data_IF_604275836837
#
_entry.id   IF_604275836837
#
_cell.length_a   1.000
_cell.length_b   1.000
_cell.length_c   1.000
_cell.angle_alpha   90.00
_cell.angle_beta   90.00
_cell.angle_gamma   90.00
#
_symmetry.space_group_name_H-M   'P 1'
#
loop_
_entity.id
_entity.type
_entity.pdbx_description
1 polymer ?
#
# COMPACT_ATOMS: atom_id res chain seq x y z
N UNK A 1 -39.72 11.40 20.47
CA UNK A 1 -39.58 12.61 18.72
C UNK A 1 -38.07 13.00 19.40
N UNK A 2 -37.28 13.64 20.00
CA UNK A 2 -36.05 14.33 20.00
C UNK A 2 -34.91 12.93 19.26
N UNK A 3 -35.36 11.95 19.93
CA UNK A 3 -33.85 10.91 19.67
C UNK A 3 -34.20 10.59 17.83
N UNK A 4 -34.90 10.83 17.37
CA UNK A 4 -35.14 10.09 16.00
C UNK A 4 -34.84 11.56 14.98
N UNK A 5 -35.16 12.89 15.40
CA UNK A 5 -34.27 13.99 14.89
C UNK A 5 -32.71 14.18 15.22
N UNK A 6 -32.16 13.77 16.14
CA UNK A 6 -30.76 14.25 16.44
C UNK A 6 -30.28 12.67 15.38
N UNK A 7 -30.69 11.31 14.93
CA UNK A 7 -30.21 10.31 14.41
C UNK A 7 -29.95 10.96 12.70
N UNK A 8 -31.04 11.60 12.41
CA UNK A 8 -31.21 12.64 10.92
C UNK A 8 -30.26 13.80 10.85
N UNK A 9 -30.03 13.93 11.71
CA UNK A 9 -28.79 15.28 11.98
C UNK A 9 -27.47 15.07 12.00
N UNK A 10 -27.37 13.95 12.72
CA UNK A 10 -26.29 13.07 12.69
C UNK A 10 -26.13 12.31 11.54
N UNK A 11 -26.28 11.77 10.57
CA UNK A 11 -26.58 10.97 9.57
C UNK A 11 -26.55 11.71 8.57
N UNK A 12 -27.11 13.20 8.56
CA UNK A 12 -26.97 14.52 7.67
C UNK A 12 -26.08 14.85 7.30
N UNK A 13 -25.01 15.42 9.21
CA UNK A 13 -23.42 15.12 9.09
C UNK A 13 -22.23 14.72 8.49
N UNK A 14 -23.10 13.39 9.14
CA UNK A 14 -22.08 12.20 8.19
C UNK A 14 -22.36 12.00 6.42
N UNK A 15 -23.10 12.46 6.32
CA UNK A 15 -23.48 12.66 4.25
C UNK A 15 -22.38 13.64 4.14
N UNK A 16 -23.10 14.60 4.55
CA UNK A 16 -21.84 15.79 4.23
C UNK A 16 -20.53 16.07 4.70
N UNK A 17 -20.04 15.09 5.22
CA UNK A 17 -18.75 15.03 5.64
C UNK A 17 -18.07 13.84 4.93
N UNK A 18 -18.87 12.39 4.21
CA UNK A 18 -18.42 11.77 2.89
C UNK A 18 -18.62 12.81 1.92
N UNK A 19 -19.89 13.62 1.26
CA UNK A 19 -19.45 13.93 0.18
C UNK A 19 -18.32 15.37 -0.02
N UNK A 20 -17.48 15.71 1.35
CA UNK A 20 -16.51 16.60 1.34
C UNK A 20 -15.44 15.91 1.18
N UNK A 21 -15.13 14.39 1.89
CA UNK A 21 -14.00 13.65 1.66
C UNK A 21 -13.67 13.35 0.16
N UNK A 22 -15.46 12.89 -0.61
CA UNK A 22 -15.60 12.56 -1.79
C UNK A 22 -14.91 13.50 -2.82
N UNK A 23 -15.35 15.17 -2.68
CA UNK A 23 -14.65 16.01 -3.23
C UNK A 23 -13.38 15.92 -3.34
N UNK A 24 -12.41 16.11 -2.26
CA UNK A 24 -11.31 16.02 -1.77
C UNK A 24 -10.65 15.22 -1.99
N UNK A 25 -10.63 13.98 -2.17
CA UNK A 25 -10.37 12.73 -2.61
C UNK A 25 -9.74 12.90 -4.38
N UNK A 26 -11.40 13.48 -4.80
CA UNK A 26 -11.06 14.12 -6.16
C UNK A 26 -9.96 15.17 -6.64
N UNK A 27 -10.44 15.80 -6.01
CA UNK A 27 -8.98 17.09 -5.94
C UNK A 27 -8.15 16.60 -5.65
N UNK A 28 -7.74 16.14 -4.69
CA UNK A 28 -6.00 15.80 -4.41
C UNK A 28 -5.15 14.61 -5.26
N UNK A 29 -6.35 13.62 -5.81
CA UNK A 29 -5.69 12.94 -6.86
C UNK A 29 -5.47 13.61 -8.44
N UNK A 30 -6.29 14.20 -8.36
CA UNK A 30 -6.71 15.05 -9.55
C UNK A 30 -5.11 15.74 -9.98
N UNK A 31 -4.89 16.65 -8.72
CA UNK A 31 -3.78 17.38 -8.81
C UNK A 31 -2.69 16.71 -8.65
N UNK A 32 -2.65 15.40 -8.23
CA UNK A 32 -0.84 14.61 -7.90
C UNK A 32 -1.09 13.79 -9.22
N UNK A 33 -1.93 13.47 -10.06
CA UNK A 33 -1.85 12.88 -11.34
C UNK A 33 -1.64 13.94 -12.64
N UNK A 34 0.00 13.44 -13.24
CA UNK A 34 -0.04 14.57 -14.06
C UNK A 34 -0.34 14.61 -15.28
N UNK A 35 -0.32 14.80 -16.79
CA UNK A 35 -1.29 15.16 -17.54
C UNK A 35 -1.14 13.97 -18.63
N UNK A 36 -0.14 13.08 -18.41
CA UNK A 36 -0.24 11.94 -19.54
C UNK A 36 -0.98 11.32 -19.30
N UNK A 37 -1.82 10.96 -20.28
CA UNK A 37 -3.15 9.60 -20.55
C UNK A 37 -3.11 8.57 -19.85
N UNK A 38 -1.74 7.69 -19.39
CA UNK A 38 -1.26 6.68 -18.87
C UNK A 38 -1.08 6.90 -17.10
N UNK A 39 -1.36 8.28 -16.93
CA UNK A 39 -0.88 8.42 -15.56
C UNK A 39 -2.61 8.81 -15.08
N UNK A 40 -3.01 9.29 -15.88
CA UNK A 40 -4.94 9.79 -15.71
C UNK A 40 -5.33 8.30 -15.71
N UNK A 41 -5.33 7.39 -16.53
CA UNK A 41 -5.78 6.12 -16.33
C UNK A 41 -5.57 4.99 -14.87
N UNK A 42 -4.30 5.46 -14.25
CA UNK A 42 -4.14 5.25 -12.60
C UNK A 42 -4.46 5.80 -11.67
N UNK A 43 -4.85 7.25 -12.30
CA UNK A 43 -5.70 7.87 -11.08
C UNK A 43 -6.80 7.86 -10.96
N UNK A 44 -7.51 6.87 -12.40
CA UNK A 44 -8.84 6.84 -12.13
C UNK A 44 -9.17 5.82 -11.13
N UNK A 45 -8.42 4.64 -11.22
CA UNK A 45 -8.33 3.33 -10.74
C UNK A 45 -7.68 3.85 -9.12
N UNK A 46 -6.91 4.39 -8.55
CA UNK A 46 -7.31 5.10 -7.20
C UNK A 46 -7.91 6.00 -6.36
N UNK A 47 -8.34 6.67 -7.26
CA UNK A 47 -9.80 7.21 -7.05
C UNK A 47 -10.84 6.46 -6.53
N UNK A 48 -11.12 5.75 -7.61
CA UNK A 48 -12.24 4.31 -7.41
C UNK A 48 -12.08 2.96 -6.43
N UNK A 49 -11.01 3.34 -5.87
CA UNK A 49 -9.99 2.21 -4.60
C UNK A 49 -10.25 3.12 -3.61
N UNK A 50 -10.23 4.69 -3.32
CA UNK A 50 -10.43 5.44 -1.89
C UNK A 50 -11.75 5.19 -1.77
N UNK A 51 -12.64 5.62 -2.76
CA UNK A 51 -13.76 6.28 -3.13
C UNK A 51 -14.77 4.64 -2.19
N UNK A 52 -14.52 3.72 -2.76
CA UNK A 52 -14.93 2.43 -2.14
C UNK A 52 -14.84 2.13 -0.61
N UNK A 53 -13.27 2.39 -0.63
CA UNK A 53 -13.17 2.38 1.63
C UNK A 53 -14.15 3.59 1.68
N UNK A 54 -14.12 5.01 1.43
CA UNK A 54 -15.40 5.87 2.08
C UNK A 54 -16.46 5.50 2.16
N UNK A 55 -16.85 4.82 1.02
CA UNK A 55 -17.95 4.92 0.89
C UNK A 55 -18.77 3.56 2.25
N UNK A 56 -17.61 2.34 2.55
CA UNK A 56 -17.54 1.17 3.53
C UNK A 56 -17.85 1.86 4.86
N UNK A 57 -16.48 3.10 4.92
CA UNK A 57 -16.88 3.47 6.26
C UNK A 57 -18.27 4.47 6.64
N UNK A 58 -18.25 5.05 5.57
CA UNK A 58 -19.88 5.67 5.66
C UNK A 58 -21.00 5.07 6.16
N UNK A 59 -21.43 3.66 5.32
CA UNK A 59 -22.35 2.82 5.57
C UNK A 59 -22.17 2.31 6.85
N UNK A 60 -21.24 2.20 7.38
CA UNK A 60 -20.84 1.53 9.00
C UNK A 60 -21.36 2.65 9.51
N UNK A 61 -20.99 3.82 9.93
CA UNK A 61 -20.82 4.70 10.46
C UNK A 61 -22.44 4.87 10.76
N UNK A 62 -23.71 4.94 9.38
CA UNK A 62 -24.86 5.39 9.49
C UNK A 62 -25.59 3.79 9.92
N UNK A 63 -25.30 3.03 9.35
CA UNK A 63 -26.03 1.81 10.28
C UNK A 63 -25.69 1.53 12.17
N UNK A 64 -24.74 2.49 12.36
CA UNK A 64 -24.08 2.54 14.21
C UNK A 64 -25.37 3.63 14.29
N UNK A 65 -25.50 5.12 13.72
CA UNK A 65 -26.30 6.08 14.12
C UNK A 65 -27.64 5.25 14.34
N UNK A 66 -28.54 4.44 13.28
CA UNK A 66 -29.46 3.65 13.09
C UNK A 66 -30.08 2.86 14.27
N UNK A 67 -28.85 2.33 15.02
CA UNK A 67 -28.66 1.63 16.32
C UNK A 67 -29.08 0.14 15.66
N UNK A 68 -28.10 -0.05 14.62
CA UNK A 68 -27.92 -1.65 14.23
C UNK A 68 -27.00 -2.49 15.24
N UNK A 69 -27.38 -3.60 16.00
CA UNK A 69 -26.69 -3.85 17.54
C UNK A 69 -25.17 -3.80 17.18
N UNK A 70 -24.37 -3.40 17.97
CA UNK A 70 -22.78 -3.31 18.13
C UNK A 70 -22.24 -4.70 17.92
N UNK A 71 -23.11 -6.17 18.47
CA UNK A 71 -22.37 -6.93 17.98
C UNK A 71 -22.28 -7.37 16.73
N UNK A 72 -23.83 -7.38 16.15
CA UNK A 72 -23.69 -7.29 14.31
C UNK A 72 -23.01 -6.99 13.85
N UNK A 73 -22.40 -5.65 14.21
CA UNK A 73 -21.58 -4.89 13.67
C UNK A 73 -20.03 -5.20 13.82
N UNK A 74 -19.91 -5.94 15.00
CA UNK A 74 -18.61 -6.31 15.38
C UNK A 74 -17.92 -7.68 14.46
N UNK A 75 -19.17 -8.56 14.24
CA UNK A 75 -19.28 -9.83 13.58
C UNK A 75 -19.25 -9.18 11.67
N UNK A 76 -19.77 -8.68 11.35
CA UNK A 76 -19.90 -7.86 10.15
C UNK A 76 -17.84 -7.41 9.81
N UNK A 77 -18.15 -6.27 10.61
CA UNK A 77 -16.40 -6.04 10.41
C UNK A 77 -15.37 -7.18 10.54
N UNK A 78 -15.44 -8.08 12.00
CA UNK A 78 -14.78 -9.00 11.84
C UNK A 78 -14.50 -9.55 10.43
N UNK A 79 -15.63 -10.51 9.96
CA UNK A 79 -15.62 -11.09 9.07
C UNK A 79 -15.22 -10.99 7.71
N UNK A 80 -15.34 -9.12 7.49
CA UNK A 80 -14.63 -8.58 6.83
C UNK A 80 -13.54 -9.15 7.03
N UNK A 81 -12.63 -8.36 8.16
CA UNK A 81 -10.98 -8.37 8.44
C UNK A 81 -10.67 -9.58 8.20
N UNK A 82 -11.26 -10.72 8.85
CA UNK A 82 -11.21 -12.54 8.10
C UNK A 82 -10.78 -12.80 6.85
N UNK A 83 -11.81 -12.05 6.00
CA UNK A 83 -11.77 -12.86 4.81
C UNK A 83 -10.69 -11.69 3.97
N UNK A 84 -10.74 -10.48 3.90
CA UNK A 84 -9.34 -10.13 3.93
C UNK A 84 -7.49 -10.39 4.44
N UNK A 85 -7.59 -10.49 5.42
CA UNK A 85 -6.78 -11.73 5.76
C UNK A 85 -6.72 -13.21 5.75
N UNK A 86 -6.97 -13.53 5.47
CA UNK A 86 -7.29 -15.12 4.46
C UNK A 86 -6.88 -14.64 2.90
N UNK A 87 -7.14 -13.38 2.65
CA UNK A 87 -7.16 -12.82 0.94
C UNK A 87 -5.22 -12.71 1.01
N UNK A 88 -4.95 -11.35 2.06
CA UNK A 88 -3.76 -11.02 2.23
C UNK A 88 -2.64 -12.13 2.21
N UNK A 89 -2.88 -13.35 3.45
CA UNK A 89 -2.21 -14.47 3.50
C UNK A 89 -2.29 -15.74 1.86
N UNK A 90 -3.48 -15.41 1.47
CA UNK A 90 -3.07 -16.23 0.24
C UNK A 90 -2.02 -15.35 -1.07
N UNK A 91 -1.89 -14.14 -1.00
CA UNK A 91 -0.99 -13.38 -1.35
C UNK A 91 0.67 -13.10 -0.55
N UNK A 92 0.78 -13.99 0.12
CA UNK A 92 1.97 -14.23 1.01
C UNK A 92 3.33 -13.49 0.33
N UNK A 93 3.13 -13.60 -1.16
CA UNK A 93 4.42 -12.65 -1.81
C UNK A 93 4.64 -11.16 -1.35
N UNK A 94 3.17 -10.52 -1.79
CA UNK A 94 3.01 -9.31 -1.59
C UNK A 94 3.32 -9.01 -0.54
N UNK A 95 3.03 -9.13 0.46
CA UNK A 95 3.08 -8.92 2.11
C UNK A 95 4.41 -9.60 3.18
N UNK A 96 5.27 -10.30 2.45
CA UNK A 96 6.56 -10.62 2.57
C UNK A 96 7.14 -9.85 1.32
N UNK A 97 6.70 -9.16 0.57
CA UNK A 97 7.85 -7.81 -0.32
C UNK A 97 7.75 -6.56 -0.17
N UNK A 98 6.96 -5.91 0.77
CA UNK A 98 6.33 -4.71 1.25
C UNK A 98 7.30 -4.85 2.65
N UNK A 99 7.24 -6.24 3.65
CA UNK A 99 7.91 -6.36 4.67
C UNK A 99 9.17 -5.93 4.66
N UNK A 100 9.98 -7.24 3.50
CA UNK A 100 11.43 -6.99 3.11
C UNK A 100 12.06 -5.74 2.85
N UNK A 101 11.26 -4.73 1.81
CA UNK A 101 11.23 -3.47 1.23
C UNK A 101 11.42 -2.58 2.55
N UNK A 102 10.43 -2.45 3.52
CA UNK A 102 10.82 -1.96 4.85
C UNK A 102 11.65 -1.96 5.46
N UNK A 103 12.14 -3.85 5.61
CA UNK A 103 12.83 -3.57 6.43
C UNK A 103 14.57 -3.60 5.74
N UNK A 104 14.78 -3.70 4.33
CA UNK A 104 15.62 -3.17 3.71
C UNK A 104 16.17 -1.58 3.77
N UNK A 105 15.41 -0.65 3.59
CA UNK A 105 15.11 0.60 3.74
C UNK A 105 15.85 1.16 5.32
N UNK A 106 14.87 0.51 6.38
CA UNK A 106 15.73 0.98 7.33
C UNK A 106 16.71 0.15 7.82
N UNK A 107 17.25 -1.06 8.47
CA UNK A 107 17.84 -1.87 8.77
C UNK A 107 18.73 -2.44 7.89
N UNK A 108 19.11 -2.85 7.16
CA UNK A 108 19.97 -3.76 5.38
C UNK A 108 21.26 -2.75 5.98
N UNK A 109 22.47 -3.22 5.61
CA UNK A 109 23.07 -2.22 5.57
C UNK A 109 23.86 -1.80 3.95
N UNK A 110 23.03 -2.69 3.29
CA UNK A 110 22.92 -2.04 1.62
C UNK A 110 22.47 -0.78 1.63
N UNK A 111 23.21 0.35 1.37
CA UNK A 111 22.11 1.61 1.42
C UNK A 111 22.38 1.87 -0.51
N UNK A 112 21.53 3.37 -1.15
CA UNK A 112 21.71 3.63 -2.46
C UNK A 112 22.73 4.05 -3.16
N UNK A 113 23.26 3.75 -4.53
CA UNK A 113 24.80 3.82 -4.96
C UNK A 113 25.82 2.96 -4.20
N UNK A 114 25.33 2.05 -3.33
CA UNK A 114 26.35 0.59 -3.23
C UNK A 114 26.52 -0.06 -4.23
N UNK A 115 27.98 -0.01 -4.76
CA UNK A 115 27.99 -1.25 -5.18
C UNK A 115 27.98 -2.70 -4.64
N UNK A 116 27.45 -3.53 -5.09
CA UNK A 116 27.20 -4.75 -4.06
C UNK A 116 27.03 -6.04 -5.11
N UNK A 117 28.07 -7.27 -4.67
CA UNK A 117 27.63 -8.28 -5.20
C UNK A 117 26.66 -9.41 -4.69
N UNK A 118 26.09 -10.14 -5.36
CA UNK A 118 25.07 -11.02 -4.96
C UNK A 118 25.75 -12.56 -5.03
N UNK A 119 25.75 -13.14 -3.99
CA UNK A 119 26.45 -14.87 -4.07
C UNK A 119 25.16 -15.60 -3.90
N UNK A 120 24.72 -16.33 -5.55
CA UNK A 120 24.11 -17.18 -5.32
C UNK A 120 25.27 -18.01 -6.18
N UNK A 121 24.35 -19.61 -5.25
CA UNK A 121 25.17 -20.68 -5.56
C UNK A 121 25.47 -21.15 -7.39
N UNK A 122 25.22 -20.87 -7.59
CA UNK A 122 25.63 -21.07 -9.28
C UNK A 122 25.55 -19.47 -10.46
N UNK A 123 25.61 -18.61 -9.45
CA UNK A 123 25.81 -16.91 -9.95
C UNK A 123 26.24 -16.19 -8.97
N UNK A 124 27.38 -15.11 -9.87
CA UNK A 124 27.91 -14.38 -9.02
C UNK A 124 27.24 -12.51 -9.76
N UNK A 125 25.85 -12.25 -9.21
CA UNK A 125 25.56 -10.75 -9.83
C UNK A 125 26.53 -9.63 -9.14
N UNK A 126 27.29 -8.91 -9.88
CA UNK A 126 27.68 -7.25 -8.81
C UNK A 126 26.99 -6.34 -9.93
N UNK A 127 26.61 -5.73 -9.28
CA UNK A 127 25.86 -4.34 -9.62
C UNK A 127 25.87 -3.22 -9.01
N UNK A 128 25.72 -1.63 -9.52
CA UNK A 128 25.35 -0.88 -8.23
C UNK A 128 23.50 -0.58 -7.88
N UNK A 129 23.18 -0.68 -6.90
CA UNK A 129 22.22 -0.20 -5.80
C UNK A 129 21.64 0.60 -6.85
N UNK A 130 20.90 0.81 -7.43
CA UNK A 130 20.20 2.36 -8.17
C UNK A 130 18.30 2.82 -7.92
N UNK A 131 17.86 1.51 -6.69
CA UNK A 131 16.49 2.55 -6.43
C UNK A 131 16.39 0.87 -4.92
N UNK A 132 15.95 1.29 -4.38
CA UNK A 132 15.12 0.66 -2.79
C UNK A 132 13.64 1.07 -2.80
N UNK A 133 13.10 0.04 -3.78
CA UNK A 133 11.38 0.06 -3.55
C UNK A 133 10.60 -0.72 -2.82
N UNK A 134 9.41 -0.39 -2.03
CA UNK A 134 8.96 -1.36 -1.38
C UNK A 134 8.94 -3.00 -1.88
N UNK A 135 8.48 -3.52 -3.19
CA UNK A 135 8.36 -4.03 -3.83
C UNK A 135 9.87 -5.13 -4.33
N UNK A 136 10.26 -3.79 -4.72
CA UNK A 136 11.81 -4.10 -5.85
C UNK A 136 12.75 -3.38 -5.32
N UNK A 137 14.34 -4.09 -5.67
CA UNK A 137 15.23 -3.52 -5.28
C UNK A 137 16.13 -3.60 -7.26
N UNK A 138 16.45 -2.49 -7.37
CA UNK A 138 17.35 -2.54 -8.63
C UNK A 138 18.63 -2.35 -8.60
N UNK A 139 19.29 -3.12 -9.23
CA UNK A 139 20.41 -2.98 -9.74
C UNK A 139 20.89 -2.70 -10.99
N UNK A 140 21.68 -1.72 -11.35
CA UNK A 140 22.43 -1.55 -12.10
C UNK A 140 23.79 -2.22 -13.00
N UNK A 141 23.85 -2.98 -13.55
CA UNK A 141 25.53 -3.51 -13.71
C UNK A 141 26.34 -2.60 -14.45
N UNK A 142 27.49 -3.10 -14.63
CA UNK A 142 28.59 -2.17 -15.28
C UNK A 142 28.65 -2.72 -16.78
N UNK A 143 27.76 -3.05 -17.57
CA UNK A 143 27.35 -3.54 -19.02
C UNK A 143 25.84 -2.64 -19.27
N UNK A 144 25.59 -2.03 -18.32
CA UNK A 144 24.32 -1.32 -18.31
C UNK A 144 22.92 -1.75 -18.44
N UNK A 145 22.79 -2.64 -17.80
CA UNK A 145 21.72 -4.20 -17.55
C UNK A 145 21.28 -3.21 -16.54
N UNK A 146 19.61 -3.60 -16.22
CA UNK A 146 18.43 -3.06 -15.40
C UNK A 146 18.32 -4.70 -14.83
N UNK A 147 18.80 -5.14 -13.64
CA UNK A 147 18.50 -5.92 -12.66
C UNK A 147 17.15 -5.90 -11.44
N UNK A 148 15.73 -6.77 -11.85
CA UNK A 148 14.91 -6.29 -11.04
C UNK A 148 15.11 -7.69 -9.42
N UNK A 149 14.72 -6.88 -8.85
CA UNK A 149 15.18 -8.17 -7.71
C UNK A 149 13.81 -7.78 -6.32
N UNK A 150 13.03 -8.94 -6.26
CA UNK A 150 11.89 -9.14 -5.68
C UNK A 150 12.32 -8.68 -4.29
N UNK A 151 11.85 -7.83 -3.64
CA UNK A 151 12.89 -7.67 -1.62
C UNK A 151 11.97 -8.82 -0.86
N UNK A 152 11.67 -9.17 -1.13
CA UNK A 152 11.51 -10.74 -0.04
C UNK A 152 12.70 -11.70 -0.58
N UNK A 153 12.99 -11.89 -2.14
CA UNK A 153 14.00 -12.23 -2.53
C UNK A 153 15.73 -11.96 -1.84
N UNK A 154 15.41 -10.92 -1.90
CA UNK A 154 17.06 -9.63 -1.98
C UNK A 154 17.87 -10.42 -0.61
N UNK A 155 16.54 -10.17 0.68
CA UNK A 155 16.37 -9.85 1.91
C UNK A 155 17.46 -11.16 2.41
N UNK A 156 17.44 -12.54 1.48
CA UNK A 156 17.71 -13.80 2.03
C UNK A 156 18.95 -13.41 1.27
N UNK A 157 19.63 -13.15 0.56
CA UNK A 157 20.60 -13.09 -0.27
C UNK A 157 21.75 -12.72 0.26
N UNK A 158 22.67 -13.45 0.54
CA UNK A 158 24.44 -13.25 0.71
C UNK A 158 24.76 -11.99 -0.30
N UNK A 159 25.17 -11.01 0.89
CA UNK A 159 25.63 -9.47 -0.18
C UNK A 159 26.97 -9.50 0.03
N UNK A 160 27.73 -9.45 -0.56
CA UNK A 160 29.17 -8.56 -0.43
C UNK A 160 29.72 -7.71 -0.68
N UNK A 161 29.70 -6.66 0.60
CA UNK A 161 29.90 -5.16 -0.31
C UNK A 161 31.54 -4.90 -0.09
N UNK A 162 32.03 -4.02 -1.41
CA UNK A 162 33.13 -3.39 -0.67
C UNK A 162 33.42 -2.31 -0.29
N UNK A 163 34.04 -2.90 0.65
CA UNK A 163 34.49 -1.31 2.02
C UNK A 163 35.80 -0.63 1.44
N UNK A 164 35.37 0.70 1.08
CA UNK A 164 35.85 1.33 0.44
C UNK A 164 37.06 1.92 2.14
N UNK A 165 38.08 1.61 2.47
CA UNK A 165 39.02 2.04 3.14
C UNK A 165 39.35 3.45 2.65
#
# INVERSE_FOLDING_TARGET
MENTQLKIIETAAVVIGFVLLFIMTAKLVDKTVSNSLLKKARGKIIKKAINIINLTVCIIIILIIWGVDQSELAVFVGSTVTILGIAMFAQWSILSNITSGIIIFFNHPVKLEDTISIMDKDYEIVGRVSDIGLFFIILKTNEGEQITIPSNVFIQKMIKKKING
#
